data_IF_264688900610
#
_entry.id   IF_264688900610
#
_cell.length_a   1.000
_cell.length_b   1.000
_cell.length_c   1.000
_cell.angle_alpha   90.00
_cell.angle_beta   90.00
_cell.angle_gamma   90.00
#
_symmetry.space_group_name_H-M   'P 1'
#
loop_
_entity.id
_entity.type
_entity.pdbx_description
1 polymer ?
#
# COMPACT_ATOMS: atom_id res chain seq x y z
N UNK A 1 -19.44 23.60 17.60
CA UNK A 1 -19.28 24.32 16.56
C UNK A 1 -17.69 25.44 16.21
N UNK A 2 -16.96 24.03 15.33
CA UNK A 2 -15.56 24.14 15.24
C UNK A 2 -15.32 25.10 13.89
N UNK A 3 -15.05 26.37 14.14
CA UNK A 3 -14.65 27.43 12.63
C UNK A 3 -13.55 27.32 11.81
N UNK A 4 -13.70 26.93 10.66
CA UNK A 4 -12.77 26.29 9.89
C UNK A 4 -11.49 27.38 9.28
N UNK A 5 -12.27 28.70 9.36
CA UNK A 5 -12.00 30.13 9.28
C UNK A 5 -11.05 30.88 10.05
N UNK A 6 -11.17 30.69 11.40
CA UNK A 6 -10.85 31.19 12.59
C UNK A 6 -8.58 31.23 11.95
N UNK A 7 -8.21 33.01 12.13
CA UNK A 7 -6.50 33.16 11.68
C UNK A 7 -6.51 32.73 13.42
N UNK A 8 -4.81 31.78 13.25
CA UNK A 8 -4.87 31.43 14.52
C UNK A 8 -4.34 32.60 15.12
N UNK A 9 -4.82 32.27 16.40
CA UNK A 9 -4.76 33.49 17.49
C UNK A 9 -3.23 32.97 18.10
N UNK A 10 -2.65 34.10 18.35
CA UNK A 10 -1.43 33.41 18.86
C UNK A 10 -0.91 32.65 20.08
N UNK A 11 -2.36 33.09 20.97
CA UNK A 11 -2.35 32.95 22.34
C UNK A 11 -2.74 31.21 22.60
N UNK A 12 -2.79 30.22 21.60
CA UNK A 12 -2.77 29.03 22.12
C UNK A 12 -1.81 28.06 21.84
N UNK A 13 -1.26 28.34 22.67
CA UNK A 13 0.15 27.60 23.60
C UNK A 13 0.12 25.95 22.93
N UNK A 14 1.67 25.89 22.72
CA UNK A 14 2.08 24.42 21.69
C UNK A 14 1.26 23.30 21.98
N UNK A 15 0.88 22.73 21.20
CA UNK A 15 -0.32 21.50 21.20
C UNK A 15 -0.07 20.31 22.26
N UNK A 16 -0.89 19.41 22.56
CA UNK A 16 -0.79 18.74 23.48
C UNK A 16 0.22 17.51 23.38
N UNK A 17 0.54 16.97 21.69
CA UNK A 17 1.50 16.29 21.42
C UNK A 17 2.87 17.16 21.42
N UNK A 18 2.75 18.87 20.97
CA UNK A 18 4.31 19.38 21.29
C UNK A 18 4.96 19.24 22.43
N UNK A 19 4.22 19.28 23.42
CA UNK A 19 4.14 19.20 24.93
C UNK A 19 4.75 18.25 24.96
N UNK A 20 4.86 17.08 24.49
CA UNK A 20 5.20 15.80 24.81
C UNK A 20 6.61 15.57 24.00
N UNK A 21 6.60 15.87 22.60
CA UNK A 21 8.10 16.19 21.95
C UNK A 21 8.60 16.66 22.66
N UNK A 22 8.32 17.72 22.90
CA UNK A 22 9.34 19.20 23.75
C UNK A 22 10.04 18.08 25.18
N UNK A 23 9.05 17.54 25.95
CA UNK A 23 9.37 17.10 27.02
C UNK A 23 10.76 15.62 26.54
N UNK A 24 10.06 15.29 25.49
CA UNK A 24 11.33 14.42 24.94
C UNK A 24 12.89 15.00 24.59
N UNK A 25 12.45 16.16 23.86
CA UNK A 25 13.82 16.70 23.24
C UNK A 25 14.55 17.23 24.61
N UNK A 26 13.59 17.87 25.52
CA UNK A 26 14.33 18.40 26.70
C UNK A 26 14.88 17.12 27.34
N UNK A 27 14.74 16.08 27.28
CA UNK A 27 14.95 14.57 27.53
C UNK A 27 16.79 14.87 27.40
N UNK A 28 17.12 15.49 26.82
CA UNK A 28 18.94 16.05 26.09
C UNK A 28 19.10 14.60 25.44
N UNK A 29 18.29 14.07 24.42
CA UNK A 29 18.51 12.53 24.06
C UNK A 29 19.26 13.48 22.61
N UNK A 30 19.12 14.63 22.17
CA UNK A 30 20.03 15.16 21.32
C UNK A 30 20.87 16.11 21.27
N UNK A 31 21.76 15.82 22.33
CA UNK A 31 22.82 16.68 22.77
C UNK A 31 23.63 16.13 22.20
N UNK A 32 24.53 17.67 21.89
CA UNK A 32 25.77 16.72 21.47
C UNK A 32 26.73 16.02 22.36
N UNK A 33 26.91 14.85 21.95
CA UNK A 33 27.54 13.16 22.35
C UNK A 33 26.63 12.29 22.57
N UNK A 34 25.26 12.53 22.71
CA UNK A 34 24.16 11.42 22.65
C UNK A 34 24.17 10.70 21.66
N UNK A 35 24.05 9.14 21.55
CA UNK A 35 23.73 8.22 20.53
C UNK A 35 23.19 8.77 19.41
N UNK A 36 22.00 9.47 19.55
CA UNK A 36 20.79 9.81 18.47
C UNK A 36 21.64 11.04 17.48
N UNK A 37 22.63 11.73 18.04
CA UNK A 37 22.90 13.63 17.51
C UNK A 37 24.10 12.94 16.61
N UNK A 38 24.50 11.28 16.69
CA UNK A 38 25.57 11.02 15.45
C UNK A 38 25.31 11.28 14.16
N UNK A 39 24.16 10.96 13.54
CA UNK A 39 23.91 11.19 12.30
C UNK A 39 23.88 12.51 11.87
N UNK A 40 23.66 13.73 12.56
CA UNK A 40 24.09 14.84 12.36
C UNK A 40 25.22 15.48 12.65
N UNK A 41 26.09 14.62 13.83
CA UNK A 41 27.14 15.20 13.88
C UNK A 41 28.52 14.43 12.04
N UNK A 42 27.82 13.12 11.97
CA UNK A 42 28.54 12.85 10.91
C UNK A 42 28.83 13.38 9.88
N UNK A 43 27.58 13.88 9.78
CA UNK A 43 26.88 14.58 8.08
C UNK A 43 27.79 16.38 8.41
N UNK A 44 27.86 16.86 9.85
CA UNK A 44 28.71 18.35 9.39
C UNK A 44 30.38 17.60 9.96
N UNK A 45 30.50 16.27 9.60
CA UNK A 45 31.91 16.32 9.31
C UNK A 45 32.72 16.09 10.73
N UNK A 46 32.70 15.33 11.45
CA UNK A 46 32.64 14.13 12.96
C UNK A 46 33.12 12.77 12.20
N UNK A 47 34.40 13.00 12.51
CA UNK A 47 35.21 11.29 11.90
C UNK A 47 34.89 10.11 12.66
N UNK A 48 34.90 10.66 14.32
CA UNK A 48 34.44 9.67 15.33
C UNK A 48 33.06 9.66 14.91
N UNK A 49 32.23 9.98 14.74
CA UNK A 49 30.43 9.81 14.75
C UNK A 49 30.80 9.13 13.18
N UNK A 50 31.05 9.45 12.30
CA UNK A 50 31.54 8.75 10.55
C UNK A 50 31.83 6.92 10.53
N UNK A 51 32.94 7.28 11.68
CA UNK A 51 33.60 6.05 11.69
C UNK A 51 32.55 4.78 12.63
N UNK A 52 31.90 5.30 13.66
CA UNK A 52 31.00 4.17 14.59
C UNK A 52 29.68 4.14 13.56
N UNK A 53 29.01 5.08 13.24
CA UNK A 53 28.21 4.96 12.07
C UNK A 53 27.91 3.83 10.83
N UNK A 54 29.47 4.18 10.41
CA UNK A 54 29.86 3.78 9.20
C UNK A 54 30.18 2.06 9.60
N UNK A 55 30.71 1.51 10.87
CA UNK A 55 31.16 0.54 11.36
C UNK A 55 29.76 -0.20 11.93
N UNK A 56 29.14 0.69 12.36
CA UNK A 56 27.83 -0.36 12.71
C UNK A 56 26.84 -0.51 11.41
N UNK A 57 26.68 0.18 10.62
CA UNK A 57 26.44 -0.12 9.13
C UNK A 57 27.19 -1.11 8.51
N UNK A 58 28.27 -1.95 8.75
CA UNK A 58 28.70 -2.72 7.77
C UNK A 58 28.93 -3.66 8.46
N UNK A 59 28.67 -3.41 9.87
CA UNK A 59 27.99 -4.88 10.69
C UNK A 59 26.76 -5.17 10.95
N UNK A 60 26.19 -4.09 10.99
CA UNK A 60 24.28 -4.81 10.33
C UNK A 60 24.85 -5.21 8.99
N UNK A 61 24.82 -5.10 7.77
CA UNK A 61 25.71 -5.64 6.40
C UNK A 61 26.23 -6.90 6.16
N UNK A 62 27.09 -7.22 7.19
CA UNK A 62 27.50 -8.25 7.31
C UNK A 62 26.80 -9.15 7.92
N UNK A 63 25.93 -9.18 9.17
CA UNK A 63 25.45 -9.69 9.89
C UNK A 63 24.05 -10.00 9.33
N UNK A 64 23.54 -9.18 8.86
CA UNK A 64 22.11 -9.64 7.85
C UNK A 64 22.72 -10.53 6.75
N UNK A 65 23.59 -10.30 5.89
CA UNK A 65 24.39 -10.73 4.80
C UNK A 65 25.02 -12.30 5.06
N UNK A 66 25.11 -12.22 5.97
CA UNK A 66 25.75 -13.60 6.94
C UNK A 66 24.69 -14.73 7.34
N UNK A 67 23.54 -14.30 8.06
CA UNK A 67 22.29 -14.88 8.44
C UNK A 67 21.64 -15.26 7.42
N UNK A 68 21.32 -13.98 6.50
CA UNK A 68 20.69 -14.98 5.12
C UNK A 68 21.03 -15.75 4.35
N UNK A 69 22.75 -16.06 3.94
CA UNK A 69 23.27 -16.74 3.35
C UNK A 69 23.25 -18.21 2.89
N UNK A 70 22.50 -19.09 4.03
CA UNK A 70 22.35 -20.32 3.91
C UNK A 70 20.94 -20.25 3.35
N UNK A 71 19.96 -19.54 3.42
CA UNK A 71 18.81 -18.81 2.95
C UNK A 71 18.75 -19.51 1.45
N UNK A 72 19.40 -17.98 0.92
CA UNK A 72 19.61 -17.74 -0.05
C UNK A 72 20.37 -18.89 -1.07
N UNK A 73 21.45 -19.83 -0.49
CA UNK A 73 22.44 -20.85 -0.86
C UNK A 73 20.95 -22.07 -1.15
N UNK A 74 20.06 -22.23 -0.22
CA UNK A 74 18.89 -23.17 -0.15
C UNK A 74 18.15 -23.37 -1.75
N UNK A 75 17.42 -21.35 -1.31
CA UNK A 75 16.21 -21.12 -2.60
C UNK A 75 17.21 -21.29 -3.93
N UNK A 76 18.43 -20.90 -4.00
CA UNK A 76 18.81 -20.70 -5.29
C UNK A 76 18.78 -22.14 -5.33
N UNK A 77 19.40 -23.06 -4.35
CA UNK A 77 19.15 -24.94 -4.80
C UNK A 77 17.89 -25.62 -5.45
N UNK A 78 17.27 -24.95 -4.54
CA UNK A 78 15.93 -25.09 -4.88
C UNK A 78 15.17 -24.40 -6.02
N UNK A 79 15.54 -23.83 -6.59
CA UNK A 79 15.31 -22.90 -7.74
C UNK A 79 15.74 -23.61 -9.12
N UNK A 80 16.95 -24.10 -8.92
CA UNK A 80 18.24 -25.12 -9.76
C UNK A 80 17.07 -26.08 -9.82
N UNK A 81 16.12 -27.08 -9.10
CA UNK A 81 15.39 -28.03 -9.25
C UNK A 81 16.18 -28.99 -8.37
N UNK A 82 17.11 -28.48 -7.45
CA UNK A 82 17.59 -29.09 -6.55
C UNK A 82 16.21 -29.73 -5.44
N UNK A 83 16.64 -30.76 -4.75
CA UNK A 83 14.89 -31.78 -4.20
C UNK A 83 16.38 -31.07 -2.78
N UNK A 84 15.73 -29.97 -1.67
CA UNK A 84 16.33 -29.91 -0.36
C UNK A 84 14.86 -30.77 0.28
N UNK A 85 15.58 -31.42 1.33
CA UNK A 85 14.64 -32.45 1.99
C UNK A 85 14.16 -31.51 3.23
N UNK A 86 12.61 -31.30 2.16
CA UNK A 86 11.80 -30.63 3.12
C UNK A 86 11.30 -31.56 4.21
N UNK A 87 10.63 -31.16 5.34
CA UNK A 87 10.02 -31.88 6.55
C UNK A 87 8.80 -32.43 5.81
N UNK A 88 8.52 -34.15 6.29
CA UNK A 88 7.38 -34.43 5.72
C UNK A 88 6.06 -33.52 6.54
N UNK A 89 5.62 -32.60 6.05
CA UNK A 89 4.41 -32.07 6.51
C UNK A 89 3.36 -33.03 6.97
N UNK A 90 3.00 -33.61 8.02
CA UNK A 90 1.67 -33.84 8.37
C UNK A 90 0.16 -33.10 7.67
N UNK A 91 0.02 -33.47 6.53
CA UNK A 91 -1.54 -33.23 6.16
C UNK A 91 -2.50 -33.69 7.52
N UNK A 92 -2.95 -32.48 8.45
CA UNK A 92 -4.20 -32.67 9.06
C UNK A 92 -5.01 -32.60 8.34
N UNK A 93 -6.22 -33.33 8.19
CA UNK A 93 -7.32 -33.55 7.71
C UNK A 93 -8.07 -32.54 8.54
N UNK A 94 -7.90 -31.30 8.03
CA UNK A 94 -9.28 -30.21 8.81
C UNK A 94 -10.08 -30.02 8.22
N UNK A 95 -11.36 -30.14 8.75
CA UNK A 95 -12.58 -30.03 8.41
C UNK A 95 -12.92 -28.75 7.08
N UNK A 96 -13.53 -29.09 6.00
CA UNK A 96 -13.38 -28.00 5.13
C UNK A 96 -14.24 -26.82 5.90
N UNK A 97 -13.53 -25.84 5.30
CA UNK A 97 -13.60 -24.18 6.18
C UNK A 97 -15.25 -23.87 5.89
N UNK A 98 -15.89 -23.49 6.39
CA UNK A 98 -16.94 -22.91 6.00
C UNK A 98 -16.85 -21.76 5.49
N UNK A 99 -17.59 -21.34 4.13
CA UNK A 99 -17.50 -20.05 3.02
C UNK A 99 -16.57 -20.10 2.34
N UNK A 100 -17.14 -20.00 0.92
CA UNK A 100 -15.75 -19.99 0.14
C UNK A 100 -15.53 -18.42 -0.26
N UNK A 101 -15.75 -17.50 0.24
CA UNK A 101 -15.13 -16.13 0.48
C UNK A 101 -13.91 -16.15 1.83
N UNK A 102 -14.39 -17.02 2.60
CA UNK A 102 -13.53 -16.87 3.66
C UNK A 102 -12.26 -17.38 3.42
N UNK A 103 -12.34 -18.69 2.57
CA UNK A 103 -11.42 -19.95 1.90
C UNK A 103 -10.47 -19.19 1.65
N UNK A 104 -11.07 -18.68 0.39
CA UNK A 104 -10.97 -17.62 -0.97
C UNK A 104 -9.92 -16.90 -0.35
N UNK A 105 -10.29 -15.55 0.63
CA UNK A 105 -9.62 -14.65 1.37
C UNK A 105 -8.27 -14.89 2.12
N UNK A 106 -8.68 -16.40 2.68
CA UNK A 106 -7.18 -16.91 3.54
C UNK A 106 -6.16 -17.05 2.61
N UNK A 107 -6.65 -18.01 1.48
CA UNK A 107 -5.56 -18.59 0.31
C UNK A 107 -4.59 -17.17 -0.07
N UNK A 108 -5.68 -16.23 -0.06
CA UNK A 108 -4.94 -15.13 -1.25
C UNK A 108 -3.88 -14.79 0.14
N UNK A 109 -4.53 -14.18 1.12
CA UNK A 109 -3.31 -13.47 2.20
C UNK A 109 -2.58 -14.23 2.51
N UNK A 110 -2.36 -16.08 2.61
CA UNK A 110 -1.48 -16.80 3.03
C UNK A 110 -0.73 -16.48 1.76
N UNK A 111 -0.76 -16.24 0.41
CA UNK A 111 -0.33 -16.10 -0.80
C UNK A 111 1.02 -14.88 -1.02
N UNK A 112 -0.32 -13.63 -0.91
CA UNK A 112 0.75 -12.43 -0.43
C UNK A 112 1.75 -12.76 0.62
N UNK A 113 1.66 -13.09 1.61
CA UNK A 113 2.52 -13.36 3.02
C UNK A 113 3.61 -14.18 2.55
N UNK A 114 3.67 -14.70 1.69
CA UNK A 114 4.80 -15.75 1.27
C UNK A 114 5.24 -14.77 0.18
N UNK A 115 4.90 -13.74 -0.49
CA UNK A 115 5.66 -12.91 -1.18
C UNK A 115 6.98 -11.79 -0.27
N UNK A 116 7.94 -11.99 -1.02
CA UNK A 116 9.40 -11.29 -0.24
C UNK A 116 9.60 -9.78 -0.71
N UNK A 117 8.98 -9.54 -1.99
CA UNK A 117 9.43 -8.26 -2.56
C UNK A 117 8.05 -7.50 -2.10
N UNK A 118 6.96 -8.23 -2.05
CA UNK A 118 5.56 -7.31 -1.16
C UNK A 118 6.07 -6.96 0.06
N UNK A 119 6.45 -7.68 1.30
CA UNK A 119 7.16 -7.02 1.89
C UNK A 119 8.29 -5.86 2.17
N UNK A 120 9.18 -6.16 1.24
CA UNK A 120 10.04 -4.75 0.88
C UNK A 120 9.75 -3.61 0.62
N UNK A 121 8.48 -3.86 -0.57
CA UNK A 121 7.52 -2.37 -0.76
C UNK A 121 6.62 -2.07 0.46
N UNK A 122 6.18 -2.65 1.06
CA UNK A 122 5.33 -2.10 2.17
C UNK A 122 6.00 -1.92 3.30
N UNK A 123 7.29 -1.84 3.46
CA UNK A 123 7.90 -1.39 4.62
C UNK A 123 8.87 -0.09 3.61
N UNK A 124 9.21 -0.17 2.19
CA UNK A 124 9.71 1.03 2.08
C UNK A 124 8.65 2.40 1.81
N UNK A 125 7.33 1.62 1.62
CA UNK A 125 6.17 2.86 1.93
C UNK A 125 6.07 3.28 3.45
N UNK A 126 6.44 2.18 4.19
CA UNK A 126 6.18 2.68 5.65
C UNK A 126 7.25 3.54 6.00
N UNK A 127 8.71 3.54 5.72
CA UNK A 127 9.42 4.64 5.82
C UNK A 127 9.01 5.95 5.01
N UNK A 128 8.50 6.39 3.55
CA UNK A 128 8.47 7.34 3.09
C UNK A 128 7.15 7.65 3.67
N UNK A 129 6.38 7.49 4.84
CA UNK A 129 5.50 7.91 5.44
C UNK A 129 6.24 9.17 6.54
N UNK A 130 7.20 8.38 6.88
CA UNK A 130 7.97 8.88 8.08
C UNK A 130 8.72 10.99 7.77
N UNK A 131 8.79 10.85 6.59
CA UNK A 131 9.14 12.53 6.30
C UNK A 131 7.53 13.20 6.23
N UNK A 132 7.13 13.10 5.53
CA UNK A 132 5.13 13.37 5.45
C UNK A 132 4.43 13.60 7.17
N UNK A 133 4.85 12.50 7.98
CA UNK A 133 4.51 12.82 9.13
C UNK A 133 5.41 13.53 10.05
N UNK A 134 6.56 14.43 9.79
CA UNK A 134 7.66 15.28 9.87
C UNK A 134 7.21 16.33 9.72
N UNK A 135 6.38 16.64 8.33
CA UNK A 135 6.16 17.38 7.71
C UNK A 135 4.61 18.25 8.33
N UNK A 136 3.84 17.42 8.70
CA UNK A 136 2.57 17.52 9.22
C UNK A 136 3.07 17.96 11.09
N UNK A 137 3.74 17.62 11.55
CA UNK A 137 4.01 18.45 13.07
C UNK A 137 4.71 19.36 13.20
N UNK A 138 5.36 19.41 11.95
CA UNK A 138 6.04 20.86 11.88
C UNK A 138 4.81 22.44 11.84
N UNK A 139 3.81 22.18 10.55
CA UNK A 139 2.89 22.89 10.58
C UNK A 139 1.44 22.37 10.48
N UNK A 140 0.93 21.69 11.92
CA UNK A 140 0.15 21.50 12.29
C UNK A 140 -1.08 21.58 12.22
N UNK A 141 -1.23 23.31 12.54
CA UNK A 141 -2.60 24.56 12.20
C UNK A 141 -2.70 24.47 11.17
N UNK A 142 -1.95 24.04 10.24
CA UNK A 142 -2.17 24.68 8.38
C UNK A 142 -2.56 23.57 7.96
N UNK A 143 -4.09 23.74 7.56
CA UNK A 143 -5.29 22.94 6.89
C UNK A 143 -4.58 22.41 5.71
N UNK A 144 -3.70 23.30 4.62
CA UNK A 144 -2.98 22.85 3.69
C UNK A 144 -1.84 21.49 4.04
N UNK A 145 -1.31 21.66 5.15
CA UNK A 145 -0.66 20.78 5.58
C UNK A 145 -1.41 19.51 5.87
N UNK A 146 -2.78 19.67 6.24
CA UNK A 146 -3.69 18.22 6.99
C UNK A 146 -4.19 17.79 5.06
N UNK A 147 -4.50 18.43 4.73
CA UNK A 147 -5.36 18.39 3.12
C UNK A 147 -4.22 17.59 2.57
N UNK A 148 -2.56 18.11 2.32
CA UNK A 148 -1.75 17.75 0.85
C UNK A 148 -1.32 15.96 1.85
N UNK A 149 -1.09 15.74 3.40
CA UNK A 149 -1.06 14.60 3.79
C UNK A 149 -1.91 13.67 3.78
N UNK A 150 -3.08 14.09 4.20
CA UNK A 150 -4.15 13.37 4.14
C UNK A 150 -4.62 12.73 2.66
N UNK A 151 -4.29 13.57 1.41
CA UNK A 151 -4.12 13.07 0.12
C UNK A 151 -3.03 12.34 -0.30
N UNK A 152 -1.58 12.37 0.35
CA UNK A 152 -0.80 11.60 0.47
C UNK A 152 -0.64 9.93 0.61
N UNK A 153 -1.83 9.64 1.98
CA UNK A 153 -2.53 8.60 2.59
C UNK A 153 -3.14 8.14 1.52
N UNK A 154 -4.45 8.76 1.33
CA UNK A 154 -4.80 8.33 -0.13
C UNK A 154 -4.33 7.95 -1.09
N UNK A 155 -3.18 8.35 -1.80
CA UNK A 155 -2.73 7.52 -2.84
C UNK A 155 -1.88 6.73 -2.64
N UNK A 156 -1.11 6.35 -1.49
CA UNK A 156 -0.69 5.26 -0.97
C UNK A 156 -2.02 3.91 -0.93
N UNK A 157 -2.84 4.01 -0.27
CA UNK A 157 -3.71 3.13 0.07
C UNK A 157 -4.32 2.63 -1.45
N UNK A 158 -4.43 3.50 -2.57
CA UNK A 158 -4.70 3.43 -3.87
C UNK A 158 -3.59 2.22 -4.50
N UNK A 159 -2.36 2.80 -4.52
CA UNK A 159 -1.23 2.01 -4.83
C UNK A 159 -1.07 0.77 -4.20
N UNK A 160 -0.96 0.69 -2.20
CA UNK A 160 -1.28 -0.77 -1.93
C UNK A 160 -2.11 -1.32 -2.59
N UNK A 161 -3.23 -1.44 -2.73
CA UNK A 161 -4.51 -1.84 -3.39
C UNK A 161 -3.99 -2.24 -4.68
N UNK A 162 -3.74 -1.30 -5.33
CA UNK A 162 -3.25 -1.65 -6.95
C UNK A 162 -2.55 -3.10 -7.38
N UNK A 163 -1.64 -2.97 -6.53
CA UNK A 163 -0.04 -3.88 -5.93
C UNK A 163 -0.23 -4.84 -5.65
N UNK A 164 -1.38 -5.34 -4.21
CA UNK A 164 -2.29 -6.50 -4.00
C UNK A 164 -3.06 -7.01 -4.97
N UNK A 165 -3.76 -6.14 -5.23
CA UNK A 165 -4.95 -6.87 -6.20
C UNK A 165 -4.06 -7.39 -7.81
N UNK A 166 -2.96 -6.94 -8.12
CA UNK A 166 -1.89 -7.48 -9.34
C UNK A 166 -1.71 -8.52 -8.78
N UNK A 167 -0.58 -8.47 -7.83
CA UNK A 167 -0.36 -10.06 -7.47
C UNK A 167 -1.40 -11.13 -7.16
N UNK A 168 -2.35 -10.86 -6.85
CA UNK A 168 -3.61 -11.68 -6.25
C UNK A 168 -4.25 -12.45 -8.15
N UNK A 169 -4.49 -11.83 -8.76
CA UNK A 169 -4.28 -11.78 -10.01
C UNK A 169 -3.67 -12.60 -11.01
N UNK A 170 -1.89 -11.82 -11.23
CA UNK A 170 -0.99 -12.49 -11.55
C UNK A 170 -0.59 -14.38 -10.45
N UNK A 171 -0.78 -14.36 -9.64
CA UNK A 171 -0.26 -15.79 -8.47
C UNK A 171 -1.73 -16.88 -9.35
N UNK A 172 -2.73 -16.44 -9.82
CA UNK A 172 -3.74 -17.45 -9.99
C UNK A 172 -3.27 -18.42 -11.10
N UNK A 173 -2.35 -19.76 -10.58
CA UNK A 173 -2.00 -20.65 -11.28
C UNK A 173 -2.68 -21.38 -12.41
N UNK A 174 -4.68 -21.41 -12.12
CA UNK A 174 -5.55 -22.43 -12.90
C UNK A 174 -6.35 -21.52 -12.98
N UNK A 175 -6.73 -20.12 -13.79
CA UNK A 175 -7.79 -19.94 -14.24
C UNK A 175 -9.51 -20.57 -14.66
N UNK A 176 -8.71 -21.88 -15.65
CA UNK A 176 -9.71 -22.65 -15.96
C UNK A 176 -10.20 -23.52 -15.09
N UNK A 177 -9.58 -24.00 -14.10
CA UNK A 177 -10.37 -25.04 -13.12
C UNK A 177 -10.84 -23.97 -12.01
N UNK A 178 -11.20 -22.79 -11.89
CA UNK A 178 -11.69 -22.24 -11.09
C UNK A 178 -13.19 -21.89 -12.00
N UNK A 179 -12.75 -21.53 -13.82
CA UNK A 179 -14.09 -21.57 -14.69
C UNK A 179 -14.72 -22.88 -14.40
N UNK A 180 -14.45 -23.60 -14.28
CA UNK A 180 -14.94 -25.16 -14.41
C UNK A 180 -15.77 -25.42 -12.90
N UNK A 181 -15.19 -24.50 -11.87
CA UNK A 181 -15.95 -24.90 -10.65
C UNK A 181 -17.23 -24.51 -10.16
N UNK A 182 -18.00 -25.30 -9.64
CA UNK A 182 -19.91 -24.62 -9.82
C UNK A 182 -19.32 -23.70 -8.75
N UNK A 183 -19.13 -22.12 -8.69
CA UNK A 183 -18.90 -21.01 -7.91
C UNK A 183 -19.79 -20.15 -8.96
N UNK A 184 -20.31 -19.06 -8.88
CA UNK A 184 -20.17 -17.91 -9.32
C UNK A 184 -18.84 -17.16 -9.34
N UNK A 185 -18.76 -16.70 -10.46
CA UNK A 185 -17.47 -15.94 -10.85
C UNK A 185 -17.17 -14.42 -10.26
N UNK A 186 -18.84 -13.90 -9.87
CA UNK A 186 -18.75 -12.41 -9.55
C UNK A 186 -18.30 -12.83 -7.71
N UNK A 187 -18.70 -13.91 -6.97
CA UNK A 187 -18.14 -14.07 -6.11
C UNK A 187 -16.51 -14.39 -5.62
N UNK A 188 -16.31 -15.15 -6.81
CA UNK A 188 -14.83 -15.29 -6.68
C UNK A 188 -13.91 -14.00 -6.62
N UNK A 189 -14.67 -13.15 -8.00
CA UNK A 189 -13.96 -11.71 -7.89
C UNK A 189 -14.26 -10.90 -6.36
N UNK A 190 -15.23 -10.84 -5.89
CA UNK A 190 -15.40 -9.74 -4.80
C UNK A 190 -14.19 -10.90 -3.77
N UNK A 191 -14.61 -12.11 -3.52
CA UNK A 191 -13.00 -12.79 -2.39
C UNK A 191 -11.54 -12.00 -2.71
N UNK A 192 -11.39 -11.89 -4.39
CA UNK A 192 -10.23 -11.48 -4.58
C UNK A 192 -10.02 -10.09 -4.52
N UNK A 193 -11.34 -8.97 -4.69
CA UNK A 193 -11.15 -8.01 -4.17
C UNK A 193 -11.19 -7.63 -2.63
N UNK A 194 -11.37 -8.60 -2.06
CA UNK A 194 -11.66 -8.16 -0.40
C UNK A 194 -10.20 -9.07 0.20
N UNK A 195 -9.35 -10.07 -0.55
CA UNK A 195 -8.20 -10.38 -0.02
C UNK A 195 -7.40 -9.38 -0.53
N UNK A 196 -7.32 -8.29 -1.63
CA UNK A 196 -6.58 -7.22 -1.36
C UNK A 196 -6.74 -5.75 -0.52
N UNK A 197 -8.03 -5.75 -0.33
CA UNK A 197 -8.63 -4.48 0.29
C UNK A 197 -7.91 -4.87 1.81
N UNK A 198 -8.38 -5.68 2.16
CA UNK A 198 -8.19 -6.17 3.50
C UNK A 198 -6.65 -5.99 4.37
N UNK A 199 -5.52 -6.24 3.60
CA UNK A 199 -4.15 -5.76 4.17
C UNK A 199 -3.95 -4.40 3.20
N UNK A 200 -4.49 -4.14 2.67
CA UNK A 200 -4.35 -2.18 2.00
C UNK A 200 -4.95 -2.01 3.39
N UNK A 201 -6.03 -1.92 3.54
CA UNK A 201 -6.74 -0.72 4.70
C UNK A 201 -6.38 -0.51 6.44
N UNK A 202 -5.66 -2.53 6.81
CA UNK A 202 -5.10 -2.75 7.79
C UNK A 202 -3.68 -2.05 7.77
N UNK A 203 -2.87 -1.72 6.89
CA UNK A 203 -1.63 -1.38 7.10
C UNK A 203 -2.57 0.59 6.83
N UNK A 204 -3.47 1.26 5.86
CA UNK A 204 -3.58 2.35 5.85
C UNK A 204 -4.33 2.77 6.95
N UNK A 205 -5.03 1.89 8.10
CA UNK A 205 -5.15 2.68 8.98
C UNK A 205 -4.79 2.71 10.23
N UNK A 206 -3.01 1.90 10.22
CA UNK A 206 -1.87 2.52 10.92
C UNK A 206 -1.19 3.50 10.56
N UNK A 207 -1.11 4.62 9.81
CA UNK A 207 -0.97 5.70 9.22
C UNK A 207 -2.54 6.90 9.29
N UNK A 208 -3.70 6.19 9.09
CA UNK A 208 -4.63 7.08 10.03
C UNK A 208 -4.59 6.86 11.54
N UNK A 209 -4.35 6.48 12.31
CA UNK A 209 -4.24 5.93 13.69
C UNK A 209 -2.88 7.57 13.63
N UNK A 210 -2.26 7.31 13.29
CA UNK A 210 -1.35 8.66 13.69
C UNK A 210 -1.65 10.04 13.11
N UNK A 211 -2.23 10.18 12.12
CA UNK A 211 -3.02 10.71 11.40
C UNK A 211 -4.50 11.48 12.14
N UNK A 212 -5.02 10.83 12.91
CA UNK A 212 -6.53 11.01 13.58
C UNK A 212 -5.90 11.61 15.18
N UNK A 213 -4.66 11.49 15.65
CA UNK A 213 -4.49 12.18 16.80
C UNK A 213 -4.20 13.51 16.30
N UNK A 214 -4.20 14.16 15.05
CA UNK A 214 -4.00 15.59 14.44
C UNK A 214 -5.03 15.94 14.82
N UNK A 215 -5.83 15.46 13.81
CA UNK A 215 -7.14 15.74 12.94
C UNK A 215 -8.25 14.33 12.87
N UNK A 216 -8.87 14.51 14.35
CA UNK A 216 -9.93 13.27 14.20
C UNK A 216 -10.85 13.09 12.81
N UNK A 217 -11.38 14.71 12.89
CA UNK A 217 -12.56 14.81 11.71
C UNK A 217 -12.44 14.44 10.44
N UNK A 218 -10.67 15.17 9.99
CA UNK A 218 -10.16 15.06 8.73
C UNK A 218 -9.92 13.69 8.64
N UNK A 219 -9.59 12.59 9.72
CA UNK A 219 -9.09 11.63 9.38
C UNK A 219 -10.46 10.48 8.84
N UNK A 220 -11.40 11.21 8.95
CA UNK A 220 -12.87 10.35 8.67
C UNK A 220 -12.76 10.49 7.27
N UNK A 221 -12.42 11.81 6.63
CA UNK A 221 -12.72 12.45 5.19
C UNK A 221 -11.57 11.30 4.52
N UNK A 222 -10.22 11.24 5.12
CA UNK A 222 -9.15 10.93 4.40
C UNK A 222 -9.65 9.19 4.59
N UNK A 223 -9.88 8.50 5.58
CA UNK A 223 -10.67 6.99 5.61
C UNK A 223 -11.34 6.73 4.32
N UNK A 224 -12.36 7.88 4.38
CA UNK A 224 -13.48 7.52 3.50
C UNK A 224 -12.83 7.38 1.83
N UNK A 225 -12.04 8.42 1.65
CA UNK A 225 -10.59 8.52 0.59
C UNK A 225 -10.30 7.40 0.23
N UNK A 226 -9.36 6.73 1.25
CA UNK A 226 -8.12 5.65 1.18
C UNK A 226 -9.27 4.35 0.96
N UNK A 227 -10.67 3.87 1.07
CA UNK A 227 -11.59 3.10 0.64
C UNK A 227 -12.01 3.10 -0.81
N UNK A 228 -12.42 4.50 -1.20
CA UNK A 228 -12.84 5.27 -2.22
C UNK A 228 -11.75 4.52 -3.45
N UNK A 229 -10.21 4.81 -3.10
CA UNK A 229 -8.80 5.05 -3.80
C UNK A 229 -8.63 3.62 -4.30
N UNK A 230 -8.63 2.89 -2.64
CA UNK A 230 -8.06 1.47 -2.82
C UNK A 230 -8.86 0.48 -3.53
N UNK A 231 -10.34 0.68 -3.66
CA UNK A 231 -11.37 0.17 -4.08
C UNK A 231 -11.63 0.35 -5.06
N UNK A 232 -11.14 1.55 -5.99
CA UNK A 232 -11.18 2.07 -7.53
C UNK A 232 -10.00 0.92 -8.07
N UNK A 233 -8.64 1.33 -7.26
CA UNK A 233 -7.70 0.55 -8.05
C UNK A 233 -7.68 -0.94 -8.00
N UNK A 234 -7.95 -1.24 -7.31
CA UNK A 234 -8.50 -3.24 -6.95
C UNK A 234 -9.79 -3.34 -7.91
N UNK A 235 -10.63 -2.67 -8.60
CA UNK A 235 -11.70 -2.78 -9.25
C UNK A 235 -11.09 -2.62 -10.73
N UNK A 236 -10.09 -1.35 -11.12
CA UNK A 236 -9.26 -1.28 -12.73
C UNK A 236 -8.35 -2.75 -12.79
N UNK A 237 -7.79 -3.37 -11.61
CA UNK A 237 -7.29 -4.19 -11.69
C UNK A 237 -7.65 -5.95 -12.46
N UNK A 238 -9.11 -5.74 -11.04
CA UNK A 238 -10.17 -7.00 -11.65
C UNK A 238 -10.79 -6.71 -13.33
N UNK A 239 -10.90 -5.38 -13.60
CA UNK A 239 -11.16 -5.80 -14.86
C UNK A 239 -10.68 -5.78 -15.85
N UNK A 240 -9.34 -5.49 -15.56
CA UNK A 240 -8.02 -5.58 -16.81
C UNK A 240 -7.21 -7.20 -16.39
N UNK A 241 -7.53 -7.55 -15.62
CA UNK A 241 -7.64 -9.39 -15.75
C UNK A 241 -7.14 -9.76 -17.08
N UNK A 242 -5.59 -10.12 -17.10
CA UNK A 242 -5.33 -11.21 -18.03
C UNK A 242 -4.88 -12.44 -18.10
N UNK A 243 -5.27 -13.50 -17.61
CA UNK A 243 -5.15 -14.95 -17.28
C UNK A 243 -4.24 -15.45 -18.54
N UNK A 244 -3.12 -15.40 -17.87
CA UNK A 244 -1.94 -15.55 -18.74
C UNK A 244 -0.86 -16.96 -18.01
N UNK A 245 -0.93 -18.03 -19.35
CA UNK A 245 0.16 -19.21 -19.34
C UNK A 245 1.19 -18.86 -18.46
N UNK A 246 1.72 -19.77 -17.30
CA UNK A 246 3.14 -19.74 -16.86
C UNK A 246 4.35 -19.25 -17.60
N UNK A 247 4.12 -19.50 -18.66
CA UNK A 247 5.31 -19.47 -19.47
C UNK A 247 5.88 -18.45 -20.32
N UNK A 248 4.77 -17.15 -20.21
CA UNK A 248 4.46 -15.62 -20.41
C UNK A 248 5.01 -14.99 -19.05
N UNK A 249 4.85 -15.41 -18.06
CA UNK A 249 5.51 -14.47 -16.73
C UNK A 249 6.13 -13.39 -16.35
N UNK A 250 7.47 -14.26 -17.64
CA UNK A 250 8.55 -12.90 -17.39
C UNK A 250 8.74 -12.00 -19.06
N UNK A 251 8.17 -12.09 -20.07
CA UNK A 251 7.91 -11.11 -20.53
C UNK A 251 7.17 -10.06 -21.07
N UNK A 252 6.11 -10.08 -19.93
CA UNK A 252 4.89 -9.17 -20.16
C UNK A 252 5.13 -8.46 -18.47
N UNK A 253 6.55 -7.79 -18.24
CA UNK A 253 6.86 -6.23 -17.55
C UNK A 253 5.97 -5.08 -18.36
N UNK A 254 5.95 -5.42 -19.20
CA UNK A 254 5.10 -4.52 -19.90
C UNK A 254 3.95 -4.35 -20.23
N UNK A 255 2.98 -5.27 -19.12
CA UNK A 255 1.36 -4.65 -19.18
C UNK A 255 0.94 -3.33 -18.49
N UNK A 256 0.55 -2.85 -19.98
CA UNK A 256 0.28 -1.62 -20.80
C UNK A 256 0.47 -0.51 -19.62
N UNK A 257 1.25 0.36 -20.01
CA UNK A 257 1.61 1.55 -19.22
C UNK A 257 0.23 2.84 -19.43
N UNK A 258 -0.20 2.38 -20.14
CA UNK A 258 -1.88 3.04 -20.34
C UNK A 258 -2.54 2.61 -18.85
N UNK A 259 -2.29 1.62 -18.81
CA UNK A 259 -3.96 0.93 -17.15
C UNK A 259 -2.90 1.97 -16.09
N UNK A 260 -1.37 2.05 -15.97
CA UNK A 260 -0.88 2.22 -14.50
C UNK A 260 -1.34 3.94 -15.00
N UNK A 261 -0.86 4.22 -15.99
CA UNK A 261 -1.53 5.95 -15.57
C UNK A 261 -2.79 6.22 -16.00
N UNK A 262 -3.72 5.59 -16.19
CA UNK A 262 -5.27 5.69 -15.92
C UNK A 262 -5.25 5.77 -14.49
N UNK A 263 -4.35 4.39 -13.80
CA UNK A 263 -4.70 4.24 -12.34
C UNK A 263 -3.91 4.95 -11.40
N UNK A 264 -3.02 5.56 -12.17
CA UNK A 264 -2.30 7.09 -11.04
C UNK A 264 -3.21 8.10 -11.27
N UNK A 265 -3.58 8.31 -12.21
CA UNK A 265 -5.01 9.50 -12.91
C UNK A 265 -5.99 9.58 -11.61
N UNK A 266 -6.63 8.16 -11.50
CA UNK A 266 -7.84 7.83 -10.56
C UNK A 266 -7.30 8.17 -9.24
N UNK A 267 -6.12 7.83 -8.59
CA UNK A 267 -5.81 8.04 -7.60
C UNK A 267 -5.38 9.69 -7.32
N UNK A 268 -5.20 10.43 -8.02
CA UNK A 268 -4.50 11.53 -8.23
C UNK A 268 -6.23 12.22 -7.77
N UNK A 269 -7.20 12.08 -8.50
CA UNK A 269 -8.42 12.58 -8.24
C UNK A 269 -8.99 12.29 -6.98
N UNK A 270 -9.01 11.12 -6.43
CA UNK A 270 -9.48 11.01 -5.07
C UNK A 270 -8.51 11.53 -4.13
N UNK A 271 -7.46 12.09 -3.94
CA UNK A 271 -6.28 12.83 -3.43
C UNK A 271 -6.63 13.93 -3.31
N UNK A 272 -6.56 14.32 -4.22
CA UNK A 272 -7.22 15.61 -4.72
C UNK A 272 -9.03 16.52 -4.27
N UNK A 273 -9.22 15.53 -4.41
CA UNK A 273 -10.96 15.38 -3.87
C UNK A 273 -10.73 15.30 -2.32
N UNK A 274 -10.02 14.41 -1.51
CA UNK A 274 -9.97 14.41 0.27
C UNK A 274 -9.10 15.60 0.48
N UNK A 275 -8.07 15.95 -0.40
CA UNK A 275 -7.39 17.04 0.13
C UNK A 275 -8.83 18.68 -0.13
N UNK A 276 -8.84 18.87 -0.90
CA UNK A 276 -9.86 19.66 -1.18
C UNK A 276 -11.26 19.59 0.06
N UNK A 277 -11.54 18.23 0.03
CA UNK A 277 -12.47 18.15 1.16
C UNK A 277 -11.87 18.53 2.99
N UNK A 278 -10.78 18.39 2.97
CA UNK A 278 -10.33 18.88 3.89
C UNK A 278 -10.06 20.18 4.53
N UNK A 279 -9.69 20.80 3.14
CA UNK A 279 -10.06 21.99 2.97
C UNK A 279 -11.12 22.98 3.00
N UNK A 280 -12.35 22.14 3.36
CA UNK A 280 -13.54 22.67 3.44
C UNK A 280 -13.97 23.33 2.00
N UNK A 281 -13.49 22.71 0.98
CA UNK A 281 -13.98 23.26 -0.42
C UNK A 281 -15.01 22.60 -0.79
N UNK A 282 -16.43 23.18 -1.27
CA UNK A 282 -17.30 22.33 -1.62
C UNK A 282 -17.07 21.54 -3.05
N UNK A 283 -15.92 22.13 -3.87
CA UNK A 283 -15.53 22.08 -5.44
C UNK A 283 -14.65 20.34 -5.16
N UNK A 284 -14.69 19.66 -3.80
CA UNK A 284 -14.55 18.48 -3.74
C UNK A 284 -15.60 17.24 -4.76
N UNK A 285 -16.15 17.83 -4.71
CA UNK A 285 -17.48 16.59 -5.47
C UNK A 285 -16.58 16.92 -6.60
N UNK A 286 -16.07 17.67 -7.32
CA UNK A 286 -15.38 17.50 -9.03
C UNK A 286 -14.39 16.62 -9.24
N UNK A 287 -13.51 16.66 -8.33
CA UNK A 287 -12.51 15.66 -8.76
C UNK A 287 -12.91 13.99 -8.25
N UNK A 288 -13.96 14.08 -7.31
CA UNK A 288 -14.48 12.76 -6.93
C UNK A 288 -15.28 12.23 -7.87
N UNK A 289 -15.81 13.32 -8.79
CA UNK A 289 -17.05 12.52 -9.58
C UNK A 289 -16.02 12.33 -11.11
N UNK A 290 -14.82 12.88 -11.29
CA UNK A 290 -13.85 12.52 -12.25
C UNK A 290 -13.45 11.09 -12.22
N UNK A 291 -12.85 10.73 -10.77
CA UNK A 291 -12.52 9.31 -9.91
C UNK A 291 -13.21 8.27 -10.73
N UNK A 292 -14.31 8.19 -10.33
CA UNK A 292 -15.97 7.71 -10.59
C UNK A 292 -16.05 7.60 -11.84
N UNK A 293 -15.84 8.61 -12.65
CA UNK A 293 -16.23 8.74 -14.18
C UNK A 293 -15.05 8.08 -14.63
N UNK A 294 -14.30 8.22 -14.94
CA UNK A 294 -12.53 7.59 -15.08
C UNK A 294 -12.85 6.08 -15.08
N UNK A 295 -12.76 5.74 -13.56
CA UNK A 295 -13.03 4.30 -13.01
C UNK A 295 -14.43 3.10 -13.82
N UNK A 296 -15.33 4.39 -14.13
CA UNK A 296 -16.62 4.00 -14.77
C UNK A 296 -16.12 3.67 -16.37
N UNK A 297 -15.47 4.25 -17.02
CA UNK A 297 -14.93 4.62 -18.42
C UNK A 297 -13.88 2.75 -18.28
N UNK A 298 -13.33 2.57 -17.51
CA UNK A 298 -12.41 1.64 -17.98
C UNK A 298 -13.19 0.55 -17.55
N UNK A 299 -14.43 0.10 -17.05
CA UNK A 299 -15.39 -0.81 -17.17
C UNK A 299 -15.21 -0.96 -18.20
N UNK A 300 -15.80 0.24 -19.51
CA UNK A 300 -16.94 0.02 -20.06
C UNK A 300 -15.90 -0.41 -21.42
N UNK A 301 -14.28 -0.46 -21.24
CA UNK A 301 -13.46 -0.72 -22.35
C UNK A 301 -13.49 -2.44 -22.55
N UNK A 302 -13.55 -3.12 -21.28
CA UNK A 302 -13.60 -4.42 -21.35
C UNK A 302 -15.10 -5.04 -22.31
N UNK A 303 -16.05 -5.00 -21.86
CA UNK A 303 -17.31 -5.30 -22.60
C UNK A 303 -16.84 -5.22 -24.10
N UNK A 304 -16.31 -4.02 -24.69
CA UNK A 304 -16.16 -3.90 -26.22
C UNK A 304 -15.03 -4.83 -26.47
N UNK A 305 -14.14 -5.06 -25.72
CA UNK A 305 -13.17 -6.24 -26.06
C UNK A 305 -13.51 -7.36 -25.90
N UNK A 306 -14.60 -7.89 -24.97
CA UNK A 306 -14.91 -9.07 -25.19
C UNK A 306 -16.15 -9.24 -26.69
N UNK A 307 -16.97 -8.41 -26.78
CA UNK A 307 -17.25 -8.19 -27.84
C UNK A 307 -16.86 -8.40 -28.97
N UNK A 308 -15.50 -8.21 -29.46
CA UNK A 308 -15.05 -7.95 -30.22
C UNK A 308 -14.32 -9.55 -30.18
N UNK A 309 -13.60 -9.71 -29.40
CA UNK A 309 -13.21 -11.33 -29.58
C UNK A 309 -14.26 -12.71 -29.81
N UNK A 310 -15.32 -12.41 -29.18
CA UNK A 310 -15.86 -13.15 -29.51
C UNK A 310 -16.43 -13.28 -31.25
N UNK A 311 -16.78 -12.26 -31.63
CA UNK A 311 -16.71 -12.06 -33.09
C UNK A 311 -15.51 -12.76 -33.98
N UNK A 312 -14.40 -12.67 -33.62
CA UNK A 312 -13.86 -13.70 -34.26
C UNK A 312 -13.52 -15.36 -33.88
N UNK A 313 -13.70 -15.87 -32.40
CA UNK A 313 -14.48 -17.08 -32.06
C UNK A 313 -15.10 -17.20 -32.85
N UNK A 314 -16.52 -16.49 -33.25
CA UNK A 314 -18.02 -17.31 -34.19
C UNK A 314 -17.64 -17.22 -35.67
N UNK A 315 -16.11 -16.62 -36.13
CA UNK A 315 -16.24 -16.79 -37.87
C UNK A 315 -17.01 -16.12 -38.67
N UNK A 316 -17.24 -14.72 -38.58
CA UNK A 316 -18.31 -14.07 -39.35
C UNK A 316 -16.95 -12.75 -39.82
#
# INVERSE_FOLDING_TARGET
MWNLTRPADEDDGPGPLYASLQSVLDTGLFEAGQPLSWPVQALTGDLMALGVLGGIALAGFAAVSIGLAPRFAANATEAAGGKAPAPARAVADKPFAEGLTRVMIRKELRLLARDPQLVSQVVLRLIYLLPLGFVMFRDADSGAVAAFSGAGIVVMAGQLAGNFAWIIISAEDSPDLLGCAPIERAAADRAKLLAALVPTLALTAIALAGFAFVSPLAALVVAAGCVCSAGSSGLIQLWQQRPEKRKAFNQNKRGSLLIGIAEFIVQAFWAAATGMAIAGMIWAVVPAAMAIGTTALLRRSEKVRYASQRTVLTGN
#
